data_IF_599430632319
#
_entry.id   IF_599430632319
#
_cell.length_a   1.000
_cell.length_b   1.000
_cell.length_c   1.000
_cell.angle_alpha   90.00
_cell.angle_beta   90.00
_cell.angle_gamma   90.00
#
_symmetry.space_group_name_H-M   'P 1'
#
loop_
_entity.id
_entity.type
_entity.pdbx_description
1 polymer ?
#
# COMPACT_ATOMS: atom_id res chain seq x y z
N UNK A 1 8.53 14.21 0.75
CA UNK A 1 7.60 15.54 0.70
C UNK A 1 7.37 15.27 1.92
N UNK A 2 7.10 16.85 2.03
CA UNK A 2 6.92 17.27 3.50
C UNK A 2 5.84 18.38 3.74
N UNK A 3 4.45 18.07 4.60
CA UNK A 3 2.92 19.14 4.78
C UNK A 3 3.32 19.61 6.00
N UNK A 4 4.27 20.73 6.10
CA UNK A 4 4.65 21.41 7.36
C UNK A 4 3.32 21.75 8.48
N UNK A 5 2.15 21.64 7.75
CA UNK A 5 0.80 22.28 8.54
C UNK A 5 0.83 20.56 9.07
N UNK A 6 1.16 19.55 8.55
CA UNK A 6 1.30 18.02 9.78
C UNK A 6 1.94 17.72 10.66
N UNK A 7 3.64 18.09 9.92
CA UNK A 7 4.49 17.94 10.86
C UNK A 7 5.98 19.28 10.28
N UNK A 8 6.38 19.67 10.93
CA UNK A 8 7.48 20.55 10.54
C UNK A 8 8.82 19.78 10.33
N UNK A 9 8.68 18.54 10.97
CA UNK A 9 10.56 17.59 11.21
C UNK A 9 9.83 15.97 10.75
N UNK A 10 8.90 15.80 10.55
CA UNK A 10 8.74 14.66 9.90
C UNK A 10 7.90 14.42 8.34
N UNK A 11 8.97 13.68 7.70
CA UNK A 11 8.27 13.77 5.92
C UNK A 11 6.81 12.94 5.68
N UNK A 12 6.17 13.36 5.14
CA UNK A 12 4.76 13.01 5.25
C UNK A 12 4.53 11.81 3.83
N UNK A 13 5.46 11.50 3.44
CA UNK A 13 5.69 10.11 2.08
C UNK A 13 6.87 10.80 1.64
N UNK A 14 7.28 9.96 0.50
CA UNK A 14 8.48 9.56 -0.49
C UNK A 14 8.67 8.87 -1.81
N UNK A 15 9.24 9.04 -2.49
CA UNK A 15 9.71 8.28 -3.55
C UNK A 15 11.41 7.96 -3.22
N UNK A 16 11.20 6.63 -2.72
CA UNK A 16 12.92 6.17 -3.04
C UNK A 16 13.48 5.45 -4.29
N UNK A 17 14.63 5.22 -3.96
CA UNK A 17 15.20 3.79 -5.27
C UNK A 17 16.31 3.46 -4.33
N UNK A 18 16.28 2.38 -4.09
CA UNK A 18 17.48 1.60 -3.01
C UNK A 18 18.15 0.21 -4.27
N UNK A 19 19.44 0.12 -3.55
CA UNK A 19 20.15 -0.75 -4.50
C UNK A 19 19.08 -2.01 -3.69
N UNK A 20 19.19 -3.09 -5.15
CA UNK A 20 19.29 -4.52 -4.76
C UNK A 20 20.39 -5.26 -4.61
N UNK A 21 20.98 -5.89 -3.82
CA UNK A 21 21.87 -6.51 -3.44
C UNK A 21 22.65 -5.56 -3.07
N UNK A 22 24.23 -5.50 -3.65
CA UNK A 22 24.93 -4.64 -3.49
C UNK A 22 25.70 -3.58 -5.00
N UNK A 23 26.45 -2.47 -4.24
CA UNK A 23 27.01 -1.39 -5.71
C UNK A 23 27.40 -2.46 -6.67
N UNK A 24 26.93 -1.49 -8.03
CA UNK A 24 27.45 -2.30 -9.29
C UNK A 24 26.21 -3.68 -9.35
N UNK A 25 25.18 -4.05 -8.89
CA UNK A 25 24.39 -5.24 -9.48
C UNK A 25 23.74 -4.69 -10.47
N UNK A 26 23.52 -3.76 -11.10
CA UNK A 26 22.26 -2.97 -12.16
C UNK A 26 21.07 -2.85 -12.16
N UNK A 27 20.82 -3.09 -10.59
CA UNK A 27 19.40 -3.43 -9.89
C UNK A 27 18.93 -2.64 -9.18
N UNK A 28 17.53 -2.04 -9.05
CA UNK A 28 17.09 -1.33 -7.80
C UNK A 28 15.51 -1.48 -7.90
N UNK A 29 15.41 -1.12 -6.62
CA UNK A 29 13.84 -1.30 -6.21
C UNK A 29 13.27 0.14 -5.88
N UNK A 30 11.92 0.25 -6.40
CA UNK A 30 11.24 1.75 -6.53
C UNK A 30 10.44 1.22 -5.15
N UNK A 31 10.22 2.43 -4.07
CA UNK A 31 9.44 2.34 -2.99
C UNK A 31 8.31 4.14 -3.19
N UNK A 32 7.27 3.96 -2.87
CA UNK A 32 6.40 4.71 -2.08
C UNK A 32 5.47 4.54 -1.14
N UNK A 33 5.93 5.85 -0.36
CA UNK A 33 5.77 5.86 1.19
C UNK A 33 4.43 6.82 1.75
N UNK A 34 4.25 6.70 2.67
CA UNK A 34 3.26 7.07 3.35
C UNK A 34 3.36 6.91 4.65
N UNK A 35 3.07 7.79 5.55
CA UNK A 35 3.35 8.38 7.16
C UNK A 35 2.41 7.66 7.56
N UNK A 36 2.37 7.17 9.01
CA UNK A 36 1.35 6.64 9.70
C UNK A 36 1.81 6.81 11.25
N UNK A 37 0.87 6.92 12.16
CA UNK A 37 1.49 6.78 13.46
C UNK A 37 2.16 7.42 13.95
N UNK A 38 2.58 8.75 13.01
CA UNK A 38 3.90 9.21 13.41
C UNK A 38 5.38 8.75 13.10
N UNK A 39 5.15 7.51 12.44
CA UNK A 39 6.44 6.83 11.79
C UNK A 39 6.63 7.27 10.24
N UNK A 40 7.82 8.00 10.27
CA UNK A 40 7.64 7.78 8.34
C UNK A 40 7.97 6.50 7.73
N UNK A 41 7.42 6.56 6.65
CA UNK A 41 7.85 5.55 5.34
C UNK A 41 7.02 3.64 6.32
N UNK A 42 6.29 4.19 7.07
CA UNK A 42 5.09 2.96 7.60
C UNK A 42 4.32 2.41 7.02
N UNK A 43 3.93 2.66 5.84
CA UNK A 43 3.11 2.25 4.46
C UNK A 43 3.93 2.48 3.47
N UNK A 44 4.34 0.99 2.32
CA UNK A 44 4.49 1.30 1.33
C UNK A 44 4.54 0.27 0.19
N UNK A 45 3.93 0.99 -1.02
CA UNK A 45 4.32 -0.12 -2.37
C UNK A 45 5.48 0.12 -2.60
N UNK A 46 6.26 -1.28 -3.18
CA UNK A 46 7.27 -1.47 -3.73
C UNK A 46 7.01 -1.83 -5.20
N UNK A 47 8.50 -1.70 -5.85
CA UNK A 47 8.71 -1.75 -6.86
C UNK A 47 10.08 -2.86 -7.51
N UNK A 48 9.78 -3.59 -7.77
CA UNK A 48 11.25 -4.80 -7.96
C UNK A 48 11.76 -5.35 -7.02
N UNK A 49 10.86 -5.12 -5.72
CA UNK A 49 11.83 -5.38 -4.33
C UNK A 49 12.81 -6.81 -4.59
N UNK A 50 13.95 -6.94 -4.22
CA UNK A 50 15.23 -8.10 -4.60
C UNK A 50 15.19 -8.97 -5.97
N UNK A 51 14.75 -7.59 -7.00
CA UNK A 51 15.02 -7.95 -8.28
C UNK A 51 13.74 -9.20 -8.77
N UNK A 52 12.56 -9.07 -8.24
CA UNK A 52 11.37 -9.75 -8.33
C UNK A 52 10.58 -9.41 -9.46
N UNK A 53 10.81 -8.31 -10.36
CA UNK A 53 9.70 -8.03 -11.46
C UNK A 53 8.28 -7.42 -11.22
N UNK A 54 8.23 -7.69 -10.09
CA UNK A 54 6.57 -7.89 -9.15
C UNK A 54 6.49 -6.06 -8.62
N UNK A 55 5.23 -5.69 -7.93
CA UNK A 55 4.52 -4.88 -7.19
C UNK A 55 4.04 -6.04 -5.80
N UNK A 56 4.96 -5.09 -4.44
CA UNK A 56 4.63 -5.74 -3.38
C UNK A 56 3.73 -4.76 -3.18
N UNK A 57 2.06 -5.04 -2.54
CA UNK A 57 0.72 -4.12 -2.82
C UNK A 57 0.84 -4.19 -0.99
N UNK A 58 0.65 -3.44 -0.51
CA UNK A 58 0.08 -3.13 1.10
C UNK A 58 -1.48 -3.60 1.36
N UNK A 59 -2.31 -4.01 2.61
CA UNK A 59 -3.30 -4.15 2.23
C UNK A 59 -3.48 -3.79 3.72
N UNK A 60 -5.18 -3.61 3.84
CA UNK A 60 -5.07 -3.54 5.54
C UNK A 60 -5.55 -4.56 6.34
N UNK A 61 -5.26 -4.31 7.45
CA UNK A 61 -4.75 -5.46 7.76
C UNK A 61 -5.50 -6.52 8.68
N UNK A 62 -6.72 -5.54 8.77
CA UNK A 62 -7.92 -5.99 8.91
C UNK A 62 -9.45 -5.75 8.16
N UNK A 63 -10.58 -6.32 9.02
CA UNK A 63 -11.41 -5.66 8.12
C UNK A 63 -12.04 -4.20 7.86
N UNK A 64 -11.60 -3.64 6.63
CA UNK A 64 -11.37 -2.27 6.00
C UNK A 64 -13.40 -1.99 5.86
N UNK A 65 -12.70 -0.54 6.69
CA UNK A 65 -14.47 0.25 6.63
C UNK A 65 -15.11 0.82 5.58
N UNK A 66 -15.72 1.08 5.73
CA UNK A 66 -16.62 1.54 4.11
C UNK A 66 -15.93 2.73 3.80
N UNK A 67 -15.56 3.99 4.59
CA UNK A 67 -15.21 5.28 4.60
C UNK A 67 -13.79 5.18 4.16
N UNK A 68 -13.09 3.52 4.26
CA UNK A 68 -11.28 3.92 3.85
C UNK A 68 -10.88 3.67 2.31
N UNK A 69 -12.08 3.61 1.55
CA UNK A 69 -12.23 3.66 0.50
C UNK A 69 -12.64 4.83 -0.16
N UNK A 70 -11.77 5.62 -1.49
CA UNK A 70 -12.07 7.19 -1.60
C UNK A 70 -12.98 7.14 -2.76
N UNK A 71 -12.47 6.59 -4.02
CA UNK A 71 -13.21 6.68 -5.25
C UNK A 71 -13.43 5.57 -5.63
N UNK A 72 -14.49 5.83 -6.75
CA UNK A 72 -15.31 4.99 -7.68
C UNK A 72 -14.77 4.24 -8.40
N UNK A 73 -14.62 2.91 -8.64
CA UNK A 73 -13.91 1.80 -9.78
C UNK A 73 -12.63 1.71 -9.30
N UNK A 74 -12.10 2.04 -8.01
CA UNK A 74 -11.15 1.27 -7.22
C UNK A 74 -11.80 -0.04 -6.05
N UNK A 75 -10.34 -0.60 -5.85
CA UNK A 75 -10.36 -1.57 -4.69
C UNK A 75 -9.94 -1.51 -4.02
N UNK A 76 -9.87 -1.83 -2.11
CA UNK A 76 -8.78 -1.83 -1.42
C UNK A 76 -8.59 -3.05 -0.84
N UNK A 77 -7.55 -3.70 -1.03
CA UNK A 77 -7.26 -5.09 0.15
C UNK A 77 -7.45 -4.93 1.36
N UNK A 78 -7.89 -5.98 1.75
CA UNK A 78 -7.92 -6.14 3.08
C UNK A 78 -7.86 -7.74 3.64
N UNK A 79 -7.12 -7.73 5.18
CA UNK A 79 -7.18 -9.04 5.45
C UNK A 79 -8.88 -9.67 6.42
N UNK A 80 -8.99 -10.88 6.34
CA UNK A 80 -9.93 -11.21 6.53
C UNK A 80 -9.15 -12.62 7.78
N UNK A 81 -8.90 -12.33 8.93
CA UNK A 81 -8.24 -13.40 9.74
C UNK A 81 -8.62 -14.26 9.80
N UNK A 82 -10.21 -14.71 10.12
CA UNK A 82 -10.94 -16.06 10.03
C UNK A 82 -10.71 -16.74 8.98
N UNK A 83 -10.73 -16.32 7.76
CA UNK A 83 -10.85 -17.00 7.05
C UNK A 83 -9.52 -17.24 6.58
N UNK A 84 -8.52 -16.80 6.52
CA UNK A 84 -6.82 -16.65 5.96
C UNK A 84 -6.68 -16.12 4.49
N UNK A 85 -7.34 -15.31 4.14
CA UNK A 85 -8.15 -14.71 2.99
C UNK A 85 -8.02 -13.54 2.61
N UNK A 86 -7.25 -13.00 1.77
CA UNK A 86 -7.48 -11.47 0.85
C UNK A 86 -8.78 -11.32 0.62
N UNK A 87 -9.74 -10.27 1.44
CA UNK A 87 -10.97 -9.73 0.42
C UNK A 87 -10.55 -8.46 -0.19
N UNK A 88 -11.08 -8.07 -0.73
CA UNK A 88 -11.71 -6.57 -1.19
C UNK A 88 -12.85 -5.72 -0.96
N UNK A 89 -12.84 -4.62 -0.43
CA UNK A 89 -13.21 -3.88 -0.26
C UNK A 89 -13.46 -2.99 -1.51
N UNK A 90 -14.91 -2.92 -2.77
CA UNK A 90 -14.63 -2.37 -3.71
C UNK A 90 -16.03 -1.32 -3.85
N UNK A 91 -15.31 -0.16 -4.53
CA UNK A 91 -16.07 0.75 -4.80
C UNK A 91 -16.41 1.07 -6.48
N UNK A 92 -17.71 0.50 -7.16
CA UNK A 92 -18.03 0.38 -8.11
C UNK A 92 -18.23 1.63 -8.85
N UNK A 93 -17.86 1.54 -10.07
CA UNK A 93 -18.00 2.77 -11.04
C UNK A 93 -19.48 3.85 -10.76
N UNK A 94 -20.89 3.04 -10.11
CA UNK A 94 -21.86 3.82 -9.68
C UNK A 94 -21.58 4.20 -8.42
N UNK A 95 -20.68 4.24 -7.69
CA UNK A 95 -20.64 4.22 -6.32
C UNK A 95 -20.83 3.44 -4.72
N UNK A 96 -21.59 2.72 -5.52
CA UNK A 96 -21.85 1.69 -4.77
C UNK A 96 -20.96 0.68 -4.51
N UNK A 97 -20.92 0.14 -2.67
CA UNK A 97 -19.75 -0.86 -2.10
C UNK A 97 -20.24 -2.28 -2.38
N UNK A 98 -19.40 -2.76 -2.30
CA UNK A 98 -19.80 -4.19 -2.40
C UNK A 98 -17.57 -4.92 -1.93
N UNK A 99 -18.30 -5.88 -0.94
CA UNK A 99 -17.15 -6.52 -0.64
C UNK A 99 -16.88 -8.38 -1.53
N UNK A 100 -15.78 -8.02 -2.06
CA UNK A 100 -15.32 -9.67 -2.86
C UNK A 100 -14.54 -10.85 -2.21
N UNK A 101 -14.30 -11.39 -2.52
CA UNK A 101 -13.02 -12.61 -1.95
C UNK A 101 -11.77 -12.52 -3.39
N UNK A 102 -10.76 -11.67 -2.69
CA UNK A 102 -10.29 -11.50 -3.44
C UNK A 102 -8.76 -12.79 -4.02
N UNK A 103 -8.29 -13.51 -2.67
CA UNK A 103 -7.48 -14.61 -2.87
C UNK A 103 -7.55 -15.50 -1.87
N UNK A 104 -7.59 -16.83 -1.82
CA UNK A 104 -7.55 -18.07 -1.06
C UNK A 104 -6.64 -19.18 -1.18
N UNK A 105 -6.60 -20.14 -0.16
CA UNK A 105 -5.42 -20.84 0.36
C UNK A 105 -5.61 -21.40 -1.31
#
# INVERSE_FOLDING_TARGET
LRIHKLSKTLDSGALYSHINGGPGSGSAWTQLTAISGNTPDAVSLKVNHKDCRGAEIPFVPDIASDDFIKDSSCFLPYWENNSTSLKALVKKTNGELVRLTLATL
#
